data_IF_887314125621
#
_entry.id   IF_887314125621
#
_cell.length_a   1.000
_cell.length_b   1.000
_cell.length_c   1.000
_cell.angle_alpha   90.00
_cell.angle_beta   90.00
_cell.angle_gamma   90.00
#
_symmetry.space_group_name_H-M   'P 1'
#
loop_
_entity.id
_entity.type
_entity.pdbx_description
1 polymer ?
#
# COMPACT_ATOMS: atom_id res chain seq x y z
N UNK A 1 71.74 -11.83 7.67
CA UNK A 1 70.44 -11.28 8.49
C UNK A 1 69.37 -11.28 8.13
N UNK A 2 68.22 -11.88 8.53
CA UNK A 2 66.98 -10.96 9.10
C UNK A 2 66.14 -11.58 7.23
N UNK A 3 65.32 -11.89 6.99
CA UNK A 3 64.12 -12.60 7.11
C UNK A 3 62.76 -11.23 7.11
N UNK A 4 61.79 -11.46 6.40
CA UNK A 4 60.54 -11.11 6.78
C UNK A 4 59.55 -10.63 5.02
N UNK A 5 59.14 -12.02 5.22
CA UNK A 5 57.92 -12.03 4.16
C UNK A 5 56.47 -11.17 5.61
N UNK A 6 56.20 -10.84 4.39
CA UNK A 6 54.77 -10.08 4.39
C UNK A 6 53.32 -10.62 3.83
N UNK A 7 52.77 -11.87 3.79
CA UNK A 7 52.00 -12.41 2.71
C UNK A 7 50.81 -11.63 3.83
N UNK A 8 50.11 -10.37 3.39
CA UNK A 8 48.85 -10.16 3.75
C UNK A 8 47.60 -11.03 3.39
N UNK A 9 47.11 -12.10 3.90
CA UNK A 9 45.99 -12.60 3.82
C UNK A 9 44.85 -11.56 3.64
N UNK A 10 44.23 -11.36 2.88
CA UNK A 10 43.22 -10.32 2.89
C UNK A 10 42.04 -11.24 3.20
N UNK A 11 41.58 -11.65 4.42
CA UNK A 11 40.40 -11.56 4.78
C UNK A 11 39.37 -10.72 3.82
N UNK A 12 38.50 -11.94 2.58
CA UNK A 12 37.35 -11.64 2.20
C UNK A 12 36.50 -12.13 3.49
N UNK A 13 36.04 -10.98 4.34
CA UNK A 13 34.87 -11.48 5.05
C UNK A 13 33.62 -11.22 4.16
N UNK A 14 32.88 -12.91 3.69
CA UNK A 14 31.65 -12.65 3.20
C UNK A 14 30.48 -12.15 4.80
N UNK A 15 30.17 -10.97 4.08
CA UNK A 15 28.97 -10.68 4.85
C UNK A 15 27.95 -11.63 4.71
N UNK A 16 27.15 -13.09 5.15
CA UNK A 16 26.36 -13.06 4.36
C UNK A 16 25.22 -12.33 4.97
N UNK A 17 24.16 -12.22 4.27
CA UNK A 17 22.96 -11.20 4.66
C UNK A 17 22.31 -12.50 4.68
N UNK A 18 22.07 -12.56 6.31
CA UNK A 18 20.36 -13.23 6.70
C UNK A 18 19.67 -12.46 6.26
N UNK A 19 19.07 -12.99 5.05
CA UNK A 19 17.73 -12.74 4.55
C UNK A 19 17.12 -13.79 5.52
N UNK A 20 16.42 -13.01 6.57
CA UNK A 20 15.14 -13.11 7.20
C UNK A 20 14.33 -13.65 6.24
N UNK A 21 14.63 -15.04 6.13
CA UNK A 21 13.42 -15.90 5.46
C UNK A 21 12.24 -15.60 6.28
N UNK A 22 11.12 -15.15 5.86
CA UNK A 22 9.66 -15.15 6.69
C UNK A 22 9.53 -16.40 7.08
N UNK A 23 8.87 -16.72 8.38
CA UNK A 23 8.34 -17.49 8.61
C UNK A 23 7.44 -18.09 7.48
N UNK A 24 7.90 -19.42 6.47
CA UNK A 24 6.79 -19.87 5.78
C UNK A 24 5.29 -20.01 6.17
N UNK A 25 4.64 -19.36 5.70
CA UNK A 25 2.90 -19.25 6.17
C UNK A 25 2.81 -20.89 5.95
N UNK A 26 2.24 -21.43 7.23
CA UNK A 26 1.27 -23.02 7.41
C UNK A 26 0.85 -23.30 6.18
N UNK A 27 1.52 -23.92 5.84
CA UNK A 27 1.56 -24.80 4.44
C UNK A 27 0.13 -24.61 4.38
N UNK A 28 -0.95 -23.85 3.40
CA UNK A 28 -2.26 -23.92 2.86
C UNK A 28 -2.83 -24.85 2.66
N UNK A 29 -3.40 -25.86 3.80
CA UNK A 29 -3.81 -27.42 3.70
C UNK A 29 -5.06 -27.51 4.37
N UNK A 30 -6.33 -28.31 3.96
CA UNK A 30 -7.02 -28.59 4.33
C UNK A 30 -6.97 -29.58 5.72
N UNK A 31 -7.42 -29.04 6.90
CA UNK A 31 -7.33 -29.89 8.29
C UNK A 31 -8.38 -30.86 8.10
N UNK A 32 -9.02 -30.90 7.36
CA UNK A 32 -10.72 -31.71 7.24
C UNK A 32 -10.37 -32.34 6.45
N UNK A 33 -11.01 -33.81 6.39
CA UNK A 33 -10.65 -34.59 5.01
C UNK A 33 -12.56 -34.84 4.69
N UNK A 34 -13.27 -33.95 4.95
CA UNK A 34 -14.83 -33.73 4.85
C UNK A 34 -15.02 -32.61 4.08
N UNK A 35 -13.99 -31.48 3.93
CA UNK A 35 -13.85 -30.12 3.30
C UNK A 35 -14.66 -30.49 1.86
N UNK A 36 -14.88 -31.89 1.25
CA UNK A 36 -15.58 -32.46 0.08
C UNK A 36 -16.98 -32.86 0.18
N UNK A 37 -17.39 -33.05 1.03
CA UNK A 37 -18.81 -33.60 1.74
C UNK A 37 -19.50 -32.49 1.79
N UNK A 38 -19.13 -31.20 2.42
CA UNK A 38 -20.06 -30.41 2.53
C UNK A 38 -20.03 -29.47 1.28
N UNK A 39 -21.20 -28.41 0.86
CA UNK A 39 -21.37 -27.82 -0.33
C UNK A 39 -20.60 -26.40 0.24
N UNK A 40 -20.35 -26.05 -0.80
CA UNK A 40 -19.30 -24.44 -0.82
C UNK A 40 -19.81 -23.04 -0.15
N UNK A 41 -21.51 -23.85 0.20
CA UNK A 41 -22.19 -22.38 1.02
C UNK A 41 -21.51 -22.31 2.40
N UNK A 42 -20.97 -23.73 2.99
CA UNK A 42 -20.22 -23.73 4.27
C UNK A 42 -19.14 -22.61 4.54
N UNK A 43 -18.39 -22.38 2.88
CA UNK A 43 -17.47 -21.61 3.25
C UNK A 43 -17.53 -19.95 3.96
N UNK A 44 -18.83 -19.87 4.31
CA UNK A 44 -19.32 -18.41 4.70
C UNK A 44 -19.33 -18.49 6.41
N UNK A 45 -19.12 -20.32 6.89
CA UNK A 45 -19.35 -20.39 8.10
C UNK A 45 -17.56 -19.98 8.78
N UNK A 46 -17.41 -19.64 9.73
CA UNK A 46 -15.84 -19.07 10.00
C UNK A 46 -14.91 -20.67 10.50
N UNK A 47 -16.25 -21.45 11.13
CA UNK A 47 -15.56 -22.86 11.66
C UNK A 47 -14.62 -23.77 10.48
N UNK A 48 -16.11 -23.74 9.07
CA UNK A 48 -15.63 -24.18 8.07
C UNK A 48 -14.76 -23.89 7.48
N UNK A 49 -14.66 -22.41 6.80
CA UNK A 49 -13.34 -21.85 6.04
C UNK A 49 -12.26 -22.05 6.83
N UNK A 50 -12.14 -22.25 8.26
CA UNK A 50 -10.66 -22.13 9.02
C UNK A 50 -9.81 -23.45 8.47
N UNK A 51 -10.77 -24.34 8.73
CA UNK A 51 -10.39 -25.82 8.56
C UNK A 51 -10.30 -26.51 7.00
N UNK A 52 -11.14 -25.59 6.40
CA UNK A 52 -11.16 -26.14 4.79
C UNK A 52 -10.62 -24.75 4.25
N UNK A 53 -9.33 -24.34 4.32
CA UNK A 53 -8.84 -23.15 3.81
C UNK A 53 -8.48 -23.05 2.12
N UNK A 54 -8.15 -24.02 1.62
CA UNK A 54 -7.96 -24.83 0.06
C UNK A 54 -9.11 -25.06 -0.18
N UNK A 55 -9.92 -25.76 -0.08
CA UNK A 55 -11.20 -25.98 -0.33
C UNK A 55 -12.14 -24.63 -1.08
N UNK A 56 -11.74 -23.85 -0.24
CA UNK A 56 -12.78 -22.37 0.09
C UNK A 56 -12.12 -21.58 -1.00
N UNK A 57 -10.80 -21.62 -1.10
CA UNK A 57 -10.19 -20.61 -1.95
C UNK A 57 -9.61 -19.68 -1.44
N UNK A 58 -9.25 -19.85 -0.39
CA UNK A 58 -8.73 -18.65 0.97
C UNK A 58 -7.58 -18.75 0.80
N UNK A 59 -6.81 -19.72 0.12
CA UNK A 59 -5.53 -20.12 0.08
C UNK A 59 -4.94 -19.33 -0.83
N UNK A 60 -3.89 -18.18 -0.87
CA UNK A 60 -3.65 -17.43 -1.86
C UNK A 60 -2.19 -16.97 -1.25
N UNK A 61 -1.09 -16.25 -1.67
CA UNK A 61 -0.60 -15.34 -1.45
C UNK A 61 -1.16 -14.45 -0.50
N UNK A 62 -1.12 -14.44 0.71
CA UNK A 62 -1.58 -13.28 2.03
C UNK A 62 -0.73 -11.97 1.22
N UNK A 63 -1.29 -11.06 0.25
CA UNK A 63 -0.96 -9.94 -0.01
C UNK A 63 -0.93 -9.12 1.32
N UNK A 64 0.13 -8.94 2.27
CA UNK A 64 0.01 -8.40 3.40
C UNK A 64 -0.46 -6.79 3.23
N UNK A 65 -1.81 -7.28 3.96
CA UNK A 65 -2.86 -5.42 3.94
C UNK A 65 -1.58 -4.56 3.57
N UNK A 66 -2.05 -4.06 2.88
CA UNK A 66 -1.19 -2.59 2.09
C UNK A 66 -1.19 -2.03 3.01
N UNK A 67 -0.02 -0.94 3.64
CA UNK A 67 0.51 -0.08 5.05
C UNK A 67 -1.18 0.82 4.56
N UNK A 68 -1.83 0.96 6.00
CA UNK A 68 -2.35 2.28 5.27
C UNK A 68 -2.32 3.27 4.88
N UNK A 69 -2.68 4.14 3.54
CA UNK A 69 -2.69 5.15 3.29
C UNK A 69 -1.99 6.13 4.26
N UNK A 70 -0.89 6.23 3.87
CA UNK A 70 0.06 7.97 4.35
C UNK A 70 -0.93 8.54 4.37
N UNK A 71 -1.48 9.73 5.62
CA UNK A 71 -2.23 11.25 5.86
C UNK A 71 -1.24 11.46 4.65
N UNK A 72 -2.09 12.43 4.08
CA UNK A 72 -1.15 13.69 3.20
C UNK A 72 -1.06 14.54 3.70
N UNK A 73 0.30 14.76 4.54
CA UNK A 73 0.96 15.68 5.14
C UNK A 73 2.19 17.04 4.31
N UNK A 74 2.15 18.15 4.99
CA UNK A 74 3.52 18.56 4.44
C UNK A 74 4.77 18.32 5.73
N UNK A 75 5.63 18.11 4.70
CA UNK A 75 7.22 17.45 5.41
C UNK A 75 7.94 18.21 5.46
N UNK A 76 7.36 19.57 4.99
CA UNK A 76 8.22 20.87 5.64
C UNK A 76 7.46 21.68 6.62
N UNK A 77 8.28 22.31 7.91
CA UNK A 77 7.16 23.47 8.57
C UNK A 77 7.07 24.51 7.93
N UNK A 78 7.98 24.70 6.56
CA UNK A 78 8.04 26.11 6.06
C UNK A 78 6.70 26.58 5.03
N UNK A 79 5.97 25.31 5.08
CA UNK A 79 4.61 25.36 3.99
C UNK A 79 3.60 26.18 4.18
N UNK A 80 3.46 26.84 5.52
CA UNK A 80 2.05 27.25 5.67
C UNK A 80 2.06 28.96 4.95
N UNK A 81 3.54 29.21 5.15
CA UNK A 81 3.82 30.69 4.75
C UNK A 81 4.36 30.84 3.16
N UNK A 82 4.23 29.90 2.42
CA UNK A 82 4.62 29.52 1.27
C UNK A 82 3.91 30.12 0.10
N UNK A 83 4.06 31.21 -0.44
CA UNK A 83 3.21 31.25 -1.94
C UNK A 83 2.39 30.42 -3.00
N UNK A 84 1.76 30.79 -3.47
CA UNK A 84 0.99 29.21 -4.01
C UNK A 84 1.63 29.31 -5.71
N UNK A 85 2.38 30.22 -5.64
CA UNK A 85 3.43 30.16 -7.14
C UNK A 85 4.34 29.60 -6.98
N UNK A 86 5.21 29.09 -5.86
CA UNK A 86 6.19 28.60 -5.66
C UNK A 86 5.76 26.89 -5.64
N UNK A 87 4.57 26.30 -5.84
CA UNK A 87 4.08 25.20 -5.85
C UNK A 87 4.44 24.79 -7.54
N UNK A 88 4.93 25.31 -7.76
CA UNK A 88 5.18 24.88 -9.25
C UNK A 88 6.85 24.06 -9.41
N UNK A 89 7.31 24.92 -8.23
CA UNK A 89 8.85 24.17 -8.13
C UNK A 89 8.27 22.68 -7.90
N UNK A 90 9.11 21.50 -7.97
CA UNK A 90 8.67 20.26 -8.25
C UNK A 90 9.46 19.97 -6.96
N UNK A 91 10.60 20.52 -6.37
CA UNK A 91 11.06 20.30 -4.60
C UNK A 91 9.97 20.74 -3.55
N UNK A 92 9.34 21.71 -3.72
CA UNK A 92 8.50 22.04 -3.10
C UNK A 92 7.10 21.86 -3.19
N UNK A 93 7.05 21.28 -4.13
CA UNK A 93 5.56 20.58 -4.30
C UNK A 93 5.52 19.06 -3.64
N UNK A 94 6.84 18.27 -3.94
CA UNK A 94 6.92 17.24 -3.30
C UNK A 94 6.89 17.21 -0.97
N UNK A 95 7.73 18.38 -1.05
CA UNK A 95 7.98 18.88 0.61
C UNK A 95 6.40 19.53 1.12
N UNK A 96 5.63 20.40 0.33
CA UNK A 96 4.43 20.62 0.31
C UNK A 96 3.14 20.61 -0.18
N UNK A 97 2.88 19.02 0.37
CA UNK A 97 1.88 18.46 -0.92
C UNK A 97 0.55 18.64 -0.29
N UNK A 98 0.55 18.87 1.35
CA UNK A 98 -1.28 19.30 1.46
C UNK A 98 -1.38 21.06 1.11
N UNK A 99 -0.14 22.11 1.25
CA UNK A 99 -0.29 23.02 1.41
C UNK A 99 -0.45 23.42 -0.22
N UNK A 100 0.17 22.50 -1.29
CA UNK A 100 0.11 22.74 -2.55
C UNK A 100 -0.55 21.78 -3.45
N UNK A 101 -1.39 21.10 -2.51
CA UNK A 101 -2.84 20.40 -2.80
C UNK A 101 -2.31 19.43 -4.29
N UNK A 102 -1.01 18.42 -3.61
CA UNK A 102 -0.56 17.85 -4.53
C UNK A 102 -0.11 16.56 -4.28
N UNK A 103 -1.23 15.95 -2.99
CA UNK A 103 -1.11 14.78 -2.29
C UNK A 103 -1.83 14.16 -3.24
N UNK A 104 -1.07 12.94 -3.67
CA UNK A 104 -1.29 11.79 -4.24
C UNK A 104 -2.80 11.26 -3.89
N UNK A 105 -3.70 12.06 -4.57
CA UNK A 105 -5.39 11.01 -4.61
C UNK A 105 -5.23 9.72 -4.98
N UNK A 106 -5.13 8.73 -4.26
CA UNK A 106 -5.01 7.32 -4.70
C UNK A 106 -6.35 7.00 -4.11
N UNK A 107 -7.73 6.80 -4.85
CA UNK A 107 -8.03 5.26 -4.37
C UNK A 107 -8.05 4.40 -3.64
N UNK A 108 -8.39 4.84 -2.26
CA UNK A 108 -7.91 3.55 -1.06
C UNK A 108 -8.31 2.09 -1.61
N UNK A 109 -9.40 1.84 -2.23
CA UNK A 109 -9.82 0.93 -2.66
C UNK A 109 -10.33 1.07 -4.02
N UNK A 110 -9.39 0.83 -5.30
CA UNK A 110 -9.60 1.27 -6.59
C UNK A 110 -10.57 0.06 -7.49
N UNK A 111 -10.70 -1.09 -7.01
CA UNK A 111 -11.78 -1.87 -7.51
C UNK A 111 -13.37 -1.79 -6.84
N UNK A 112 -13.03 -1.02 -5.72
CA UNK A 112 -14.52 -0.73 -5.18
C UNK A 112 -14.88 0.28 -6.04
N UNK A 113 -14.25 1.49 -5.69
CA UNK A 113 -14.05 2.61 -6.42
C UNK A 113 -14.68 2.63 -7.51
N UNK A 114 -13.96 2.06 -8.61
CA UNK A 114 -14.60 1.70 -10.26
C UNK A 114 -16.02 0.84 -10.53
N UNK A 115 -16.69 0.14 -9.57
CA UNK A 115 -17.76 -0.42 -9.41
C UNK A 115 -18.97 0.70 -9.13
N UNK A 116 -18.14 1.61 -8.26
CA UNK A 116 -19.40 2.56 -7.24
C UNK A 116 -19.95 3.71 -8.70
N UNK A 117 -21.31 4.42 -8.49
CA UNK A 117 -21.98 4.77 -9.43
C UNK A 117 -21.16 6.78 -8.67
N UNK A 118 -20.79 7.37 -9.72
CA UNK A 118 -20.67 8.57 -9.48
C UNK A 118 -21.39 9.79 -8.43
N UNK A 119 -23.03 9.60 -8.92
CA UNK A 119 -23.67 10.25 -7.47
C UNK A 119 -23.85 9.61 -6.11
N UNK A 120 -22.73 8.61 -5.63
CA UNK A 120 -22.27 8.70 -4.40
C UNK A 120 -21.30 9.36 -3.77
N UNK A 121 -20.69 9.75 -4.85
CA UNK A 121 -19.16 10.57 -4.48
C UNK A 121 -19.90 12.34 -3.12
N UNK A 122 -21.43 12.47 -3.40
CA UNK A 122 -21.88 13.22 -2.31
C UNK A 122 -21.90 12.70 -0.84
N UNK A 123 -21.65 11.07 -0.92
CA UNK A 123 -21.63 10.78 0.35
C UNK A 123 -20.27 10.67 1.70
N UNK A 124 -20.22 11.01 2.39
CA UNK A 124 -18.91 11.11 3.00
C UNK A 124 -17.88 10.25 3.23
N UNK A 125 -17.98 9.35 3.42
CA UNK A 125 -17.16 8.16 3.46
C UNK A 125 -16.82 7.57 2.32
N UNK A 126 -17.90 7.89 0.94
CA UNK A 126 -17.25 7.13 -0.36
C UNK A 126 -16.50 8.75 -0.67
N UNK A 127 -16.54 9.39 -0.57
CA UNK A 127 -15.60 11.02 -0.90
C UNK A 127 -13.94 10.37 0.00
N UNK A 128 -14.07 10.26 0.99
CA UNK A 128 -13.05 9.87 1.49
C UNK A 128 -12.36 8.55 1.06
N UNK A 129 -12.99 7.36 0.93
CA UNK A 129 -12.47 6.34 0.34
C UNK A 129 -12.01 6.32 -1.28
N UNK A 130 -12.72 7.39 -2.60
CA UNK A 130 -12.62 7.54 -4.19
C UNK A 130 -12.50 8.19 -4.16
N UNK A 131 -11.41 9.14 -3.56
CA UNK A 131 -11.25 10.77 -4.09
C UNK A 131 -10.63 11.27 -4.82
N UNK A 132 -10.00 10.14 -6.03
CA UNK A 132 -9.37 10.02 -7.59
C UNK A 132 -10.79 10.12 -7.98
N UNK A 133 -11.70 9.48 -8.28
CA UNK A 133 -13.24 8.95 -8.67
C UNK A 133 -14.23 10.01 -8.49
N UNK A 134 -14.15 10.59 -7.13
CA UNK A 134 -14.92 12.03 -7.23
C UNK A 134 -14.73 13.33 -7.66
N UNK A 135 -13.39 13.42 -7.88
CA UNK A 135 -13.36 14.66 -8.12
C UNK A 135 -12.41 15.54 -7.42
N UNK A 136 -12.59 15.17 -6.32
CA UNK A 136 -12.21 16.19 -4.85
C UNK A 136 -10.89 16.14 -4.56
N UNK A 137 -9.82 16.23 -6.05
CA UNK A 137 -8.35 15.43 -5.93
C UNK A 137 -7.96 16.37 -7.42
N UNK A 138 -8.60 16.98 -7.90
CA UNK A 138 -8.02 18.12 -8.68
C UNK A 138 -6.78 19.18 -7.92
N UNK A 139 -5.83 19.36 -8.68
CA UNK A 139 -5.05 20.50 -8.01
C UNK A 139 -5.52 21.63 -8.90
N UNK A 140 -6.49 22.41 -8.18
CA UNK A 140 -6.89 23.30 -8.83
C UNK A 140 -6.30 24.69 -8.70
N UNK A 141 -5.81 24.71 -10.32
CA UNK A 141 -4.99 25.62 -10.67
C UNK A 141 -5.62 26.44 -11.43
N UNK A 142 -5.98 27.80 -10.56
CA UNK A 142 -6.14 29.07 -10.90
C UNK A 142 -8.21 28.96 -10.82
N UNK A 143 -8.36 28.40 -9.95
CA UNK A 143 -9.60 28.66 -9.72
C UNK A 143 -10.85 27.87 -11.12
N UNK A 144 -9.93 27.69 -12.27
CA UNK A 144 -10.33 26.40 -13.02
C UNK A 144 -10.62 25.46 -12.53
N UNK A 145 -11.73 24.71 -12.72
CA UNK A 145 -12.11 23.20 -12.60
C UNK A 145 -11.13 22.47 -13.27
N UNK A 146 -10.29 21.77 -13.71
CA UNK A 146 -9.71 21.31 -14.64
C UNK A 146 -10.25 20.10 -14.73
N UNK A 147 -11.14 19.52 -15.40
CA UNK A 147 -12.06 18.18 -15.38
C UNK A 147 -10.71 17.26 -15.45
N UNK A 148 -11.06 16.98 -14.22
CA UNK A 148 -10.71 15.11 -13.83
C UNK A 148 -11.88 14.61 -14.30
#
# INVERSE_FOLDING_TARGET
>A
MKVFAFVLLGLVGLATCDIGIPPMDPECEDYSSLCDKYPKSYCEQPWFAKKCQLYCGLCGPQIPPSPPPRPCEDSSKDCTNLPLEKCFDPDVRAKCQKTCNACPCKDSNPDLCAKLPLAKCSEPLLKALCPERCGDCCPSVYGYSVYC
#
